data_IF_306512321336
#
_entry.id   IF_306512321336
#
_cell.length_a   1.000
_cell.length_b   1.000
_cell.length_c   1.000
_cell.angle_alpha   90.00
_cell.angle_beta   90.00
_cell.angle_gamma   90.00
#
_symmetry.space_group_name_H-M   'P 1'
#
loop_
_entity.id
_entity.type
_entity.pdbx_description
1 polymer ?
#
# COMPACT_ATOMS: atom_id res chain seq x y z
N UNK A 1 -13.36 -6.57 6.06
CA UNK A 1 -12.39 -5.64 6.70
C UNK A 1 -11.58 -4.79 5.45
N UNK A 2 -11.41 -5.09 4.38
CA UNK A 2 -10.91 -4.17 3.75
C UNK A 2 -11.93 -3.69 2.55
N UNK A 3 -12.82 -4.43 2.14
CA UNK A 3 -14.15 -3.84 1.53
C UNK A 3 -14.22 -2.57 1.09
N UNK A 4 -13.89 -2.08 0.14
CA UNK A 4 -14.57 -0.51 -0.80
C UNK A 4 -13.53 0.36 0.86
N UNK A 5 -12.62 -0.27 0.91
CA UNK A 5 -11.60 0.73 1.73
C UNK A 5 -10.19 1.43 0.92
N UNK A 6 -9.57 2.08 1.00
CA UNK A 6 -8.48 2.18 0.80
C UNK A 6 -6.93 2.02 1.63
N UNK A 7 -6.25 1.42 1.30
CA UNK A 7 -5.59 0.56 1.98
C UNK A 7 -4.01 1.49 1.79
N UNK A 8 -3.15 1.63 2.67
CA UNK A 8 -1.82 2.10 2.28
C UNK A 8 -0.54 1.17 2.81
N UNK A 9 0.23 0.24 1.57
CA UNK A 9 1.53 -0.39 2.55
C UNK A 9 2.69 -0.06 2.60
N UNK A 10 3.01 0.21 3.68
CA UNK A 10 4.29 0.51 3.65
C UNK A 10 5.38 -0.39 3.14
N UNK A 11 6.42 -0.37 2.20
CA UNK A 11 7.34 -1.42 2.29
C UNK A 11 6.65 -2.62 1.68
N UNK A 12 5.92 -2.51 0.68
CA UNK A 12 5.52 -3.33 0.16
C UNK A 12 5.73 -3.68 -1.34
N UNK A 13 7.17 -3.68 -1.95
CA UNK A 13 7.56 -4.18 -2.80
C UNK A 13 8.38 -5.40 -2.06
N UNK A 14 8.93 -5.87 -0.74
CA UNK A 14 9.42 -6.75 -0.27
C UNK A 14 8.24 -8.02 -0.08
N UNK A 15 9.27 -8.56 0.68
CA UNK A 15 8.18 -10.25 0.36
C UNK A 15 6.99 -10.63 1.06
N UNK A 16 6.77 -9.63 2.31
CA UNK A 16 5.16 -9.61 2.80
C UNK A 16 4.20 -9.14 1.59
N UNK A 17 4.95 -7.81 0.53
CA UNK A 17 3.56 -7.32 -0.02
C UNK A 17 3.96 -8.18 -1.47
N UNK A 18 4.68 -9.45 -1.39
CA UNK A 18 4.36 -9.87 -2.79
C UNK A 18 3.45 -10.89 -2.75
N UNK A 19 3.19 -10.99 -0.91
CA UNK A 19 2.52 -12.24 -0.52
C UNK A 19 0.99 -11.50 -0.37
N UNK A 20 0.51 -10.61 0.07
CA UNK A 20 -0.04 -9.95 0.71
C UNK A 20 -0.89 -8.91 -0.54
N UNK A 21 -0.82 -8.31 -1.40
CA UNK A 21 -1.19 -7.77 -2.22
C UNK A 21 -2.48 -8.98 -3.29
N UNK A 22 -1.46 -9.85 -3.28
CA UNK A 22 -2.42 -10.54 -4.61
C UNK A 22 -3.63 -11.13 -3.40
N UNK A 23 -3.24 -11.57 -2.57
CA UNK A 23 -4.53 -12.11 -1.01
C UNK A 23 -5.36 -11.11 -1.37
N UNK A 24 -5.19 -10.17 -0.72
CA UNK A 24 -5.75 -9.05 -0.69
C UNK A 24 -6.53 -8.81 -1.62
N UNK A 25 -6.46 -8.50 -2.99
CA UNK A 25 -7.28 -8.16 -4.17
C UNK A 25 -7.87 -9.58 -4.39
N UNK A 26 -7.65 -10.57 -4.28
CA UNK A 26 -8.46 -12.05 -4.38
C UNK A 26 -9.47 -11.91 -3.23
N UNK A 27 -8.79 -12.05 -2.11
CA UNK A 27 -9.97 -12.17 -1.24
C UNK A 27 -11.01 -10.80 -0.17
N UNK A 28 -10.48 -9.90 -0.80
CA UNK A 28 -11.43 -8.59 -0.54
C UNK A 28 -11.54 -7.68 -2.11
N UNK A 29 -12.43 -6.37 -2.11
CA UNK A 29 -12.58 -6.01 -2.80
C UNK A 29 -12.16 -4.62 -2.33
N UNK A 30 -10.95 -3.76 -2.25
CA UNK A 30 -10.43 -2.52 -2.04
C UNK A 30 -10.67 -1.22 -3.06
N UNK A 31 -11.19 -0.58 -2.39
CA UNK A 31 -11.43 0.58 -3.52
C UNK A 31 -9.97 1.20 -3.63
N UNK A 32 -9.18 0.89 -3.01
CA UNK A 32 -7.76 1.15 -3.54
C UNK A 32 -6.58 0.37 -2.51
N UNK A 33 -5.56 0.23 -3.05
CA UNK A 33 -4.40 -0.64 -2.44
C UNK A 33 -3.45 0.17 -3.14
N UNK A 34 -2.67 1.41 -2.16
CA UNK A 34 -1.57 1.98 -2.54
C UNK A 34 -0.28 1.35 -1.95
N UNK A 35 0.84 1.12 -2.63
CA UNK A 35 2.48 0.30 -2.21
C UNK A 35 3.33 1.80 -2.70
N UNK A 36 3.12 1.96 -1.54
CA UNK A 36 4.30 2.77 -0.71
C UNK A 36 5.90 2.41 -0.40
N UNK A 37 6.89 2.76 -1.72
CA UNK A 37 8.41 2.37 -1.26
C UNK A 37 9.04 2.92 -1.72
N UNK A 38 10.50 3.35 -1.15
CA UNK A 38 11.63 3.62 -1.39
C UNK A 38 12.52 3.30 -3.22
N UNK A 39 12.31 1.83 -2.96
CA UNK A 39 12.50 1.65 -4.54
C UNK A 39 12.08 1.41 -5.48
N UNK A 40 12.41 2.42 -6.47
CA UNK A 40 11.78 2.48 -7.52
C UNK A 40 12.00 1.37 -8.37
N UNK A 41 12.94 0.52 -8.83
CA UNK A 41 13.49 0.05 -9.06
C UNK A 41 12.00 -1.62 -8.85
N UNK A 42 12.06 -1.81 -8.04
CA UNK A 42 11.26 -2.92 -7.17
C UNK A 42 9.96 -2.39 -7.46
N UNK A 43 9.18 -1.28 -7.40
CA UNK A 43 8.20 -0.87 -7.88
C UNK A 43 7.86 -0.99 -9.30
N UNK A 44 8.76 -0.23 -9.99
CA UNK A 44 8.33 -0.92 -11.24
C UNK A 44 8.66 -2.03 -12.06
N UNK A 45 8.92 -2.75 -10.94
CA UNK A 45 8.88 -4.48 -11.56
C UNK A 45 7.74 -5.28 -11.19
N UNK A 46 7.25 -4.28 -10.09
CA UNK A 46 5.56 -5.11 -9.48
C UNK A 46 4.62 -4.60 -9.89
N UNK A 47 4.86 -2.89 -10.80
CA UNK A 47 3.66 -2.92 -11.53
C UNK A 47 2.91 -3.46 -12.63
N UNK A 48 4.02 -3.96 -13.12
CA UNK A 48 3.79 -4.68 -14.20
C UNK A 48 2.73 -5.85 -13.88
N UNK A 49 2.91 -6.50 -12.81
CA UNK A 49 1.75 -7.58 -12.44
C UNK A 49 0.96 -7.22 -12.06
N UNK A 50 0.43 -5.92 -12.30
CA UNK A 50 -0.84 -5.71 -11.74
C UNK A 50 -1.21 -4.84 -12.59
N UNK A 51 -0.71 -4.41 -13.64
CA UNK A 51 -0.87 -3.02 -14.58
C UNK A 51 -2.50 -3.24 -15.05
N UNK A 52 -3.19 -4.14 -14.92
CA UNK A 52 -4.45 -4.38 -15.51
C UNK A 52 -5.92 -4.13 -14.28
N UNK A 53 -5.01 -4.16 -13.40
CA UNK A 53 -5.93 -4.13 -11.99
C UNK A 53 -5.80 -2.53 -11.20
N UNK A 54 -7.32 -1.49 -11.39
CA UNK A 54 -7.38 -0.31 -11.19
C UNK A 54 -7.43 0.22 -9.85
N UNK A 55 -7.48 -0.87 -8.95
CA UNK A 55 -7.15 -0.67 -7.81
C UNK A 55 -5.99 -0.54 -7.26
N UNK A 56 -4.98 -0.90 -8.07
CA UNK A 56 -3.91 -0.81 -7.48
C UNK A 56 -2.89 0.62 -7.94
N UNK A 57 -2.35 1.14 -6.83
CA UNK A 57 -1.53 2.75 -7.08
C UNK A 57 -0.57 2.37 -6.65
N UNK A 58 0.66 3.35 -7.16
CA UNK A 58 2.23 2.90 -6.68
C UNK A 58 2.42 4.27 -6.42
N UNK A 59 3.59 4.35 -5.13
CA UNK A 59 3.67 5.91 -4.66
C UNK A 59 5.29 5.68 -3.92
N UNK A 60 6.37 6.30 -4.76
CA UNK A 60 7.46 6.67 -4.34
C UNK A 60 7.86 7.34 -3.40
N UNK A 61 8.29 7.20 -2.34
CA UNK A 61 8.31 8.12 -1.02
C UNK A 61 9.41 6.99 0.09
N UNK A 62 9.43 7.83 1.10
CA UNK A 62 10.18 7.66 2.54
C UNK A 62 8.85 8.12 3.55
N UNK A 63 9.01 6.66 4.49
CA UNK A 63 7.91 6.91 5.58
C UNK A 63 8.35 8.49 6.91
N UNK A 64 9.70 8.70 6.28
CA UNK A 64 10.25 9.51 7.07
C UNK A 64 10.02 10.95 6.72
N UNK A 65 9.62 11.29 5.49
CA UNK A 65 9.18 12.37 4.79
C UNK A 65 7.77 12.65 5.14
N UNK A 66 8.10 13.53 6.03
CA UNK A 66 6.79 14.06 6.54
C UNK A 66 5.32 14.33 5.80
N UNK A 67 6.38 15.38 4.58
CA UNK A 67 5.05 16.04 3.07
C UNK A 67 4.88 15.06 2.58
N UNK A 68 5.61 14.23 2.17
CA UNK A 68 5.30 12.99 1.10
C UNK A 68 4.32 12.04 2.01
N UNK A 69 4.34 11.92 3.26
CA UNK A 69 3.54 10.65 4.02
C UNK A 69 2.07 11.46 4.18
N UNK A 70 2.02 12.68 4.58
CA UNK A 70 0.40 13.28 4.39
C UNK A 70 -0.10 13.34 2.74
N UNK A 71 0.62 13.42 2.15
CA UNK A 71 -0.12 12.90 0.58
C UNK A 71 -0.55 11.67 0.26
N UNK A 72 0.44 11.45 0.99
CA UNK A 72 0.20 9.25 0.56
C UNK A 72 -1.17 9.07 1.53
N UNK A 73 -1.17 9.18 2.76
CA UNK A 73 -1.98 8.92 3.31
C UNK A 73 -3.53 9.95 3.40
N UNK A 74 -3.53 10.47 2.04
CA UNK A 74 -4.90 11.62 1.99
C UNK A 74 -6.20 10.69 1.47
N UNK A 75 -7.26 10.13 2.12
CA UNK A 75 -8.32 9.22 1.88
C UNK A 75 -8.58 8.09 2.13
N UNK A 76 -7.11 7.61 3.24
CA UNK A 76 -6.45 5.97 3.59
C UNK A 76 -7.25 5.99 4.70
N UNK A 77 -7.73 4.58 4.53
CA UNK A 77 -8.87 3.96 5.88
C UNK A 77 -7.53 3.43 6.55
N UNK A 78 -6.99 2.08 6.11
CA UNK A 78 -5.65 1.47 6.71
C UNK A 78 -4.42 1.51 6.52
N UNK A 79 -3.42 1.76 7.43
CA UNK A 79 -1.67 1.60 6.54
C UNK A 79 -1.02 -0.11 7.46
N UNK A 80 -0.81 -1.03 6.51
CA UNK A 80 -0.16 -1.85 6.48
C UNK A 80 1.09 -1.24 6.39
N UNK A 81 2.12 -1.59 8.20
CA UNK A 81 3.34 -1.86 8.41
C UNK A 81 3.79 -3.11 7.13
N UNK A 82 4.37 -3.47 6.37
CA UNK A 82 4.98 -4.40 5.84
C UNK A 82 6.16 -5.09 6.93
N UNK A 83 7.05 -4.06 7.04
CA UNK A 83 8.05 -4.50 8.38
C UNK A 83 7.98 -4.83 9.92
N UNK A 84 6.61 -4.65 10.20
CA UNK A 84 6.07 -5.18 11.22
C UNK A 84 4.80 -6.01 11.25
N UNK A 85 4.61 -6.05 9.77
CA UNK A 85 2.80 -6.93 9.72
C UNK A 85 2.00 -6.74 10.46
N UNK A 86 2.14 -5.18 10.48
CA UNK A 86 0.93 -4.55 11.43
C UNK A 86 -0.15 -3.60 10.29
N UNK A 87 -0.88 -3.76 10.41
CA UNK A 87 -2.56 -3.09 10.55
C UNK A 87 -3.08 -1.97 11.28
N UNK A 88 -2.94 -0.93 10.86
CA UNK A 88 -3.24 0.08 11.87
C UNK A 88 -4.40 0.69 10.86
N UNK A 89 -5.66 1.51 11.56
CA UNK A 89 -6.58 2.44 11.44
C UNK A 89 -5.93 4.04 11.18
N UNK A 90 -6.07 4.60 10.12
CA UNK A 90 -5.64 6.10 10.00
C UNK A 90 -6.03 6.92 10.83
N UNK A 91 -7.04 6.57 11.73
CA UNK A 91 -7.27 7.61 12.59
C UNK A 91 -6.45 7.48 13.71
N UNK A 92 -6.41 6.37 14.13
CA UNK A 92 -4.94 5.89 15.21
C UNK A 92 -3.67 6.16 15.27
N UNK A 93 -3.50 6.14 13.49
CA UNK A 93 -1.85 6.58 13.33
C UNK A 93 -1.66 8.25 12.96
N UNK A 94 -2.48 9.09 13.05
CA UNK A 94 -2.39 10.08 13.30
C UNK A 94 -2.13 10.68 14.83
#
# INVERSE_FOLDING_TARGET
>A
MFDNKTILITGGTGSFGHTFIPLTLKKYNPKKLIILSRDEMKQWDMAKLYADDPRVRFFIGDVKDRDRMYRALDGVDYVVHAAATKIVPTAEYN
#
